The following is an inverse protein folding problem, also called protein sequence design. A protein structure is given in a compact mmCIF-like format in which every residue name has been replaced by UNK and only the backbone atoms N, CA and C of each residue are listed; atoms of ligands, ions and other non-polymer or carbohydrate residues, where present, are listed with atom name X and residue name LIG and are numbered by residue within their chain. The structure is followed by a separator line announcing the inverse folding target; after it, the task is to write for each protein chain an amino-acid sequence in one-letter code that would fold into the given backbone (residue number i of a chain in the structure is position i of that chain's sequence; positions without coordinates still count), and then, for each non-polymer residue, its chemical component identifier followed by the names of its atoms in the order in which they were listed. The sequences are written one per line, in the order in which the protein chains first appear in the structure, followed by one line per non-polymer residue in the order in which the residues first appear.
data_IF_948930867818
#
_entry.id   IF_948930867818
#
_cell.length_a   1.000
_cell.length_b   1.000
_cell.length_c   1.000
_cell.angle_alpha   90.00
_cell.angle_beta   90.00
_cell.angle_gamma   90.00
#
_symmetry.space_group_name_H-M   'P 1'
#
loop_
_entity.id
_entity.type
_entity.pdbx_description
1 polymer ?
#
# COMPACT_ATOMS: atom_id res chain seq x y z
N UNK A 1 -26.14 2.07 -5.57
CA UNK A 1 -27.21 1.61 -4.72
C UNK A 1 -27.44 2.60 -3.68
N UNK A 2 -27.89 3.55 -3.77
CA UNK A 2 -27.91 4.70 -2.85
C UNK A 2 -29.83 4.54 -2.26
N UNK A 3 -30.52 3.80 -2.44
CA UNK A 3 -31.82 3.47 -1.92
C UNK A 3 -32.15 3.55 -0.94
N UNK A 4 -31.85 3.69 0.42
CA UNK A 4 -31.85 3.73 1.92
C UNK A 4 -31.27 4.66 2.58
N UNK A 5 -31.97 5.84 2.63
CA UNK A 5 -31.66 6.97 3.54
C UNK A 5 -32.38 6.69 4.83
N UNK A 6 -32.13 7.22 6.11
CA UNK A 6 -32.21 7.22 7.09
C UNK A 6 -33.57 8.39 7.12
N UNK A 7 -34.99 8.20 7.96
CA UNK A 7 -35.74 8.58 8.03
C UNK A 7 -36.04 10.53 8.29
N UNK A 8 -34.08 10.90 8.30
CA UNK A 8 -33.86 12.09 9.18
C UNK A 8 -33.26 12.90 8.37
N UNK A 9 -32.79 12.08 7.28
CA UNK A 9 -31.71 12.74 5.99
C UNK A 9 -32.41 13.19 4.85
N UNK A 10 -31.91 14.63 4.88
CA UNK A 10 -32.20 15.67 3.51
C UNK A 10 -32.03 14.67 2.06
N UNK A 11 -32.98 14.65 1.55
CA UNK A 11 -32.80 14.40 0.01
C UNK A 11 -32.31 15.83 -0.95
N UNK A 12 -31.34 15.73 -1.80
CA UNK A 12 -30.48 16.18 -2.72
C UNK A 12 -31.57 16.63 -3.74
N UNK A 13 -32.43 17.71 -4.20
CA UNK A 13 -33.17 17.80 -4.83
C UNK A 13 -33.40 19.07 -6.42
N UNK A 14 -32.02 19.40 -5.86
CA UNK A 14 -31.38 20.34 -7.12
C UNK A 14 -30.01 20.31 -6.47
N UNK A 15 -29.65 21.24 -7.40
CA UNK A 15 -27.57 21.70 -7.60
C UNK A 15 -27.79 22.76 -6.47
N UNK A 16 -28.72 23.31 -5.80
CA UNK A 16 -28.49 24.54 -4.77
C UNK A 16 -28.49 23.43 -3.63
N UNK A 17 -28.60 22.26 -3.34
CA UNK A 17 -28.50 21.66 -2.16
C UNK A 17 -26.86 20.92 -1.98
N UNK A 18 -25.94 21.37 -2.92
CA UNK A 18 -24.94 20.90 -2.78
C UNK A 18 -23.99 21.91 -2.58
N UNK A 19 -23.25 22.38 -1.46
CA UNK A 19 -22.18 23.22 -0.94
C UNK A 19 -21.17 23.13 -2.10
N UNK A 20 -20.82 24.02 -2.87
CA UNK A 20 -19.38 23.92 -3.85
C UNK A 20 -19.30 23.20 -4.99
N UNK A 21 -20.67 23.61 -5.73
CA UNK A 21 -21.22 23.34 -6.89
C UNK A 21 -20.71 24.08 -7.71
N UNK A 22 -20.20 25.06 -7.51
CA UNK A 22 -19.58 26.59 -8.68
C UNK A 22 -17.94 25.77 -9.27
N UNK A 23 -16.99 24.99 -7.82
CA UNK A 23 -16.09 24.60 -7.90
C UNK A 23 -15.49 22.92 -8.68
N UNK A 24 -16.42 22.12 -8.72
CA UNK A 24 -16.46 21.17 -9.52
C UNK A 24 -16.18 21.13 -11.31
N UNK A 25 -15.71 20.38 -11.43
CA UNK A 25 -15.55 20.27 -13.27
C UNK A 25 -16.61 19.81 -13.45
N UNK A 26 -16.52 20.52 -15.25
CA UNK A 26 -18.35 19.80 -16.09
C UNK A 26 -18.59 18.62 -15.77
N UNK A 27 -17.62 17.64 -16.05
CA UNK A 27 -17.81 15.99 -16.60
C UNK A 27 -18.33 15.50 -15.00
N UNK A 28 -17.91 15.86 -13.63
CA UNK A 28 -18.53 15.68 -12.80
C UNK A 28 -19.94 16.19 -12.26
N UNK A 29 -19.97 17.41 -12.55
CA UNK A 29 -21.28 18.29 -12.57
C UNK A 29 -22.38 17.30 -13.47
N UNK A 30 -21.88 17.11 -14.87
CA UNK A 30 -23.21 16.26 -15.47
C UNK A 30 -23.46 15.03 -15.24
N UNK A 31 -22.47 13.74 -14.36
CA UNK A 31 -22.62 12.80 -13.73
C UNK A 31 -23.71 13.11 -12.61
N UNK A 32 -23.69 14.19 -11.87
CA UNK A 32 -24.61 14.50 -10.31
C UNK A 32 -25.94 14.75 -10.74
N UNK A 33 -25.89 15.94 -12.20
CA UNK A 33 -27.28 15.96 -12.45
C UNK A 33 -28.18 14.40 -12.71
N UNK A 34 -27.32 13.42 -13.68
CA UNK A 34 -27.92 12.32 -13.69
C UNK A 34 -28.55 11.52 -12.71
N UNK A 35 -27.48 11.22 -12.00
CA UNK A 35 -28.28 11.08 -10.67
C UNK A 35 -29.63 11.60 -9.52
N UNK A 36 -29.18 13.20 -9.79
CA UNK A 36 -30.79 14.23 -9.43
C UNK A 36 -31.85 13.25 -10.45
N UNK A 37 -31.76 13.56 -11.69
CA UNK A 37 -33.12 13.00 -12.02
C UNK A 37 -33.35 11.71 -11.85
N UNK A 38 -32.16 10.59 -12.16
CA UNK A 38 -32.48 9.36 -11.92
C UNK A 38 -33.27 9.08 -10.23
N UNK A 39 -32.59 9.62 -9.46
CA UNK A 39 -33.55 9.77 -8.03
C UNK A 39 -34.97 10.16 -8.24
N UNK A 40 -35.18 11.61 -9.03
CA UNK A 40 -36.67 11.99 -9.21
C UNK A 40 -37.33 10.71 -10.23
N UNK A 41 -36.90 10.02 -10.91
CA UNK A 41 -37.85 9.75 -11.69
C UNK A 41 -37.93 8.01 -10.84
N UNK A 42 -37.44 7.96 -10.51
CA UNK A 42 -37.26 6.54 -9.03
C UNK A 42 -38.48 6.87 -8.32
N UNK A 43 -38.56 7.77 -7.79
CA UNK A 43 -39.20 8.63 -6.46
C UNK A 43 -41.00 8.64 -6.79
N UNK A 44 -40.95 9.48 -8.40
CA UNK A 44 -42.31 9.54 -8.97
C UNK A 44 -43.00 7.84 -9.46
N UNK A 45 -42.12 6.77 -9.58
CA UNK A 45 -42.92 5.60 -10.05
C UNK A 45 -42.33 4.96 -8.27
N UNK A 46 -42.59 5.64 -7.36
CA UNK A 46 -42.89 4.87 -5.81
C UNK A 46 -43.90 4.96 -5.29
N UNK A 47 -44.46 6.26 -5.88
CA UNK A 47 -45.67 7.08 -4.86
C UNK A 47 -45.58 7.56 -3.38
N UNK A 48 -44.42 7.88 -2.87
CA UNK A 48 -44.22 8.70 -1.98
C UNK A 48 -43.76 9.92 -1.64
N UNK A 49 -44.72 10.84 -2.15
CA UNK A 49 -44.98 12.30 -1.64
C UNK A 49 -44.63 12.60 0.30
N UNK A 50 -43.51 12.93 0.54
CA UNK A 50 -43.55 13.55 1.70
C UNK A 50 -42.70 14.44 1.73
N UNK A 51 -42.53 15.72 1.93
CA UNK A 51 -41.77 16.63 2.56
C UNK A 51 -41.23 16.82 3.54
N UNK A 52 -39.76 16.97 3.76
CA UNK A 52 -39.26 17.12 4.80
C UNK A 52 -38.24 18.60 4.95
N UNK A 53 -38.13 18.91 6.50
CA UNK A 53 -38.08 20.61 6.70
C UNK A 53 -37.23 21.39 6.14
N UNK A 54 -37.28 22.61 6.05
CA UNK A 54 -37.06 23.31 5.38
C UNK A 54 -36.06 24.25 6.44
N UNK A 55 -34.81 24.34 7.13
CA UNK A 55 -33.70 24.92 7.58
C UNK A 55 -33.42 26.77 6.80
N UNK A 56 -34.12 27.51 7.66
CA UNK A 56 -33.73 29.06 7.31
C UNK A 56 -32.12 29.37 6.61
N UNK A 57 -32.02 29.80 6.12
CA UNK A 57 -30.73 30.87 5.53
C UNK A 57 -31.07 32.11 6.27
N UNK A 58 -29.64 32.64 6.51
CA UNK A 58 -29.19 34.08 7.22
C UNK A 58 -27.88 34.28 7.50
N UNK A 59 -27.46 35.18 6.02
CA UNK A 59 -26.05 35.54 6.14
C UNK A 59 -26.53 37.26 6.14
N UNK A 60 -25.69 37.66 7.22
CA UNK A 60 -25.07 39.02 6.67
C UNK A 60 -24.52 39.30 8.29
N UNK A 61 -22.90 39.62 7.83
CA UNK A 61 -22.26 40.68 7.92
C UNK A 61 -22.17 41.31 9.79
N UNK A 62 -21.11 41.76 10.13
CA UNK A 62 -20.61 42.77 11.65
C UNK A 62 -21.38 43.88 11.41
N UNK A 63 -21.69 45.16 12.79
CA UNK A 63 -20.91 45.84 12.74
C UNK A 63 -20.14 45.92 14.40
N UNK A 64 -19.17 46.71 14.10
CA UNK A 64 -18.57 46.94 15.86
C UNK A 64 -19.19 47.88 16.39
N UNK A 65 -18.77 47.96 17.65
CA UNK A 65 -18.83 48.86 18.57
C UNK A 65 -17.89 48.94 19.60
N UNK A 66 -16.72 49.67 20.36
CA UNK A 66 -16.58 49.66 21.55
C UNK A 66 -16.67 51.09 22.55
N UNK A 67 -16.03 50.90 23.41
CA UNK A 67 -15.66 50.58 24.46
C UNK A 67 -16.61 51.15 25.97
N UNK A 68 -16.21 51.22 27.45
CA UNK A 68 -14.86 51.75 28.19
C UNK A 68 -14.78 51.01 29.06
N UNK A 69 -13.13 50.96 29.66
CA UNK A 69 -12.53 51.65 30.73
C UNK A 69 -13.10 50.39 31.99
N UNK A 70 -11.79 49.93 33.16
CA UNK A 70 -10.81 50.51 33.25
C UNK A 70 -9.87 50.00 34.19
N UNK A 71 -9.04 50.23 34.54
CA UNK A 71 -7.47 50.53 35.67
C UNK A 71 -7.26 48.82 36.25
N UNK A 72 -5.99 48.56 36.67
CA UNK A 72 -4.98 49.61 36.97
C UNK A 72 -3.59 49.03 37.10
N UNK A 73 -3.04 49.75 36.79
CA UNK A 73 -1.33 49.76 36.55
C UNK A 73 -0.28 49.23 37.78
N UNK A 74 0.56 48.07 37.73
CA UNK A 74 1.96 48.34 37.70
C UNK A 74 2.92 47.11 37.48
N UNK A 75 4.07 47.27 37.00
CA UNK A 75 5.05 47.74 36.56
C UNK A 75 6.46 47.11 37.74
N UNK A 76 7.38 46.67 37.14
CA UNK A 76 8.16 47.25 36.22
C UNK A 76 9.29 46.96 35.96
N UNK A 77 9.85 47.52 34.67
CA UNK A 77 11.67 47.94 34.59
C UNK A 77 12.29 46.13 33.98
N UNK A 78 13.20 46.05 33.29
CA UNK A 78 13.95 46.95 32.36
C UNK A 78 14.51 46.48 31.05
N UNK A 79 14.36 46.87 30.11
CA UNK A 79 15.13 46.85 29.05
C UNK A 79 16.65 47.09 28.56
N UNK A 80 17.61 46.42 27.74
CA UNK A 80 18.54 47.08 27.22
C UNK A 80 18.91 45.89 26.50
N UNK A 81 19.01 46.37 25.21
CA UNK A 81 19.91 45.84 23.66
C UNK A 81 20.82 47.55 23.53
N UNK A 82 21.45 47.66 21.82
CA UNK A 82 22.66 46.71 21.21
C UNK A 82 23.61 46.80 21.36
N UNK A 83 24.60 46.54 20.89
CA UNK A 83 25.18 46.80 19.61
C UNK A 83 26.59 46.37 18.89
N UNK A 84 26.85 45.97 18.01
CA UNK A 84 27.98 45.89 16.77
C UNK A 84 29.72 46.38 17.46
N UNK A 85 30.53 45.42 16.55
CA UNK A 85 30.98 45.20 15.13
C UNK A 85 32.60 44.80 15.16
N UNK A 86 32.33 44.03 13.67
CA UNK A 86 33.83 43.79 12.59
C UNK A 86 35.01 44.39 13.16
N UNK A 87 36.17 43.45 12.99
CA UNK A 87 36.93 42.92 11.78
C UNK A 87 37.75 41.61 12.20
N UNK A 88 38.17 40.98 11.15
CA UNK A 88 39.16 41.41 9.85
C UNK A 88 40.59 40.78 10.60
N UNK A 89 41.79 40.25 9.87
CA UNK A 89 42.04 39.70 8.23
C UNK A 89 42.65 39.17 8.80
N UNK A 90 42.79 38.12 7.01
CA UNK A 90 44.05 37.29 6.75
C UNK A 90 45.41 36.54 7.37
N UNK A 91 45.85 35.35 6.59
CA UNK A 91 46.16 35.53 5.49
C UNK A 91 46.51 33.44 4.46
N UNK A 92 46.62 33.58 3.44
CA UNK A 92 46.99 32.77 2.59
C UNK A 92 47.34 33.13 0.94
N UNK A 93 47.68 31.96 0.03
CA UNK A 93 47.96 32.55 -1.30
C UNK A 93 47.31 31.24 -1.96
N UNK A 94 48.01 31.44 -3.39
CA UNK A 94 47.54 30.36 -4.57
C UNK A 94 48.68 29.00 -4.12
N UNK A 95 49.01 27.89 -5.38
CA UNK A 95 47.75 27.40 -6.71
C UNK A 95 47.26 26.05 -6.12
N UNK A 96 46.98 25.26 -6.85
CA UNK A 96 46.73 25.03 -8.44
C UNK A 96 45.24 24.42 -8.68
N UNK A 97 44.34 25.32 -9.24
CA UNK A 97 43.97 24.85 -11.22
C UNK A 97 44.46 23.37 -11.75
N UNK A 98 43.86 23.10 -12.71
CA UNK A 98 42.13 23.38 -13.70
C UNK A 98 41.52 22.24 -13.81
N UNK A 99 39.94 21.68 -13.50
CA UNK A 99 39.17 23.17 -14.27
C UNK A 99 39.13 22.90 -16.08
N UNK A 100 37.79 22.33 -15.70
CA UNK A 100 36.75 22.89 -17.52
C UNK A 100 35.43 22.15 -17.39
N UNK A 101 34.36 22.41 -17.56
CA UNK A 101 33.09 21.81 -17.67
C UNK A 101 32.49 22.49 -19.27
N UNK A 102 31.37 21.81 -19.70
CA UNK A 102 30.07 22.73 -20.54
C UNK A 102 28.93 22.51 -20.55
N UNK A 103 28.49 23.44 -20.51
CA UNK A 103 26.82 23.09 -20.35
C UNK A 103 26.25 23.10 -21.92
N UNK A 104 25.54 22.48 -22.42
CA UNK A 104 24.59 23.04 -23.20
C UNK A 104 22.88 23.02 -22.97
N UNK A 105 21.74 23.30 -23.88
CA UNK A 105 20.26 22.89 -23.35
C UNK A 105 19.29 23.07 -24.71
N UNK A 106 18.27 21.90 -24.26
CA UNK A 106 17.03 21.88 -25.23
C UNK A 106 17.25 21.80 -26.88
N UNK A 107 16.57 20.81 -27.20
CA UNK A 107 15.02 20.82 -28.09
C UNK A 107 14.42 19.81 -27.46
N UNK A 108 13.18 20.62 -27.98
CA UNK A 108 11.93 19.58 -28.41
C UNK A 108 11.50 19.66 -29.35
N UNK A 109 10.68 18.07 -29.60
CA UNK A 109 10.61 17.61 -30.71
C UNK A 109 9.87 16.15 -30.20
N UNK A 110 8.75 15.96 -30.24
CA UNK A 110 7.85 14.71 -29.95
C UNK A 110 7.52 14.22 -31.88
N UNK A 111 7.19 12.69 -31.14
CA UNK A 111 6.41 12.20 -32.40
C UNK A 111 5.81 10.93 -32.01
N UNK A 112 4.28 10.65 -32.16
CA UNK A 112 3.95 9.52 -31.59
C UNK A 112 4.37 8.38 -32.30
N UNK A 113 4.57 6.94 -31.12
CA UNK A 113 4.98 5.72 -31.69
C UNK A 113 4.35 4.56 -31.17
N UNK A 114 3.41 4.18 -31.06
CA UNK A 114 2.66 3.02 -30.37
C UNK A 114 3.40 1.97 -29.96
N UNK A 115 3.69 1.47 -28.88
CA UNK A 115 4.18 0.08 -28.71
C UNK A 115 3.54 -0.16 -27.23
N UNK A 116 2.33 -0.84 -27.36
CA UNK A 116 1.93 -1.52 -26.38
C UNK A 116 3.53 -2.48 -26.33
N UNK A 117 3.90 -2.74 -24.82
CA UNK A 117 4.53 -3.64 -24.16
C UNK A 117 4.37 -3.88 -22.70
N UNK A 118 3.69 -5.17 -22.30
CA UNK A 118 3.54 -5.79 -21.05
C UNK A 118 4.84 -5.74 -20.28
N UNK A 119 5.56 -4.62 -19.94
CA UNK A 119 6.56 -4.48 -18.95
C UNK A 119 6.32 -4.08 -17.54
N UNK A 120 6.39 -5.16 -17.01
CA UNK A 120 5.58 -5.43 -15.29
C UNK A 120 5.83 -3.79 -14.73
N UNK A 121 5.07 -2.75 -14.02
CA UNK A 121 5.78 -1.73 -13.54
C UNK A 121 6.28 -1.44 -12.28
N UNK A 122 7.67 -2.32 -12.17
CA UNK A 122 8.34 -2.46 -10.70
C UNK A 122 8.50 -1.31 -10.42
N UNK A 123 7.77 -0.36 -10.60
CA UNK A 123 7.80 1.37 -9.62
C UNK A 123 6.67 1.51 -8.81
N UNK A 124 5.63 1.19 -9.14
CA UNK A 124 4.28 1.09 -8.60
C UNK A 124 4.33 0.63 -6.82
N UNK A 125 3.75 1.71 -5.97
CA UNK A 125 3.97 1.47 -4.59
C UNK A 125 3.41 0.21 -4.03
N UNK A 126 2.46 -0.16 -5.39
CA UNK A 126 1.86 -1.39 -4.33
C UNK A 126 2.36 -2.89 -4.87
N UNK A 127 3.36 -2.76 -5.74
CA UNK A 127 4.10 -3.99 -5.77
C UNK A 127 5.50 -4.17 -4.55
N UNK A 128 4.98 -2.77 -3.99
CA UNK A 128 6.23 -3.07 -2.82
C UNK A 128 5.88 -4.63 -1.89
N UNK A 129 6.76 -5.09 -1.91
CA UNK A 129 6.88 -6.17 -0.76
C UNK A 129 6.32 -6.28 0.91
N UNK A 130 7.21 -4.94 0.82
CA UNK A 130 6.78 -4.62 2.74
C UNK A 130 5.02 -4.36 2.53
N UNK A 131 4.64 -3.57 1.93
CA UNK A 131 3.03 -3.82 1.84
C UNK A 131 2.44 -5.26 1.69
N UNK A 132 3.26 -6.29 0.67
CA UNK A 132 2.78 -7.62 1.14
C UNK A 132 2.37 -8.28 2.27
N UNK A 133 3.82 -7.99 2.86
CA UNK A 133 3.90 -8.49 4.10
C UNK A 133 3.15 -7.75 5.50
N UNK A 134 2.87 -6.60 5.03
CA UNK A 134 1.48 -6.24 6.02
C UNK A 134 0.43 -6.51 5.78
N UNK A 135 -0.01 -6.78 4.56
CA UNK A 135 -1.32 -7.37 4.02
C UNK A 135 -1.49 -8.90 4.60
N UNK A 136 -0.66 -9.29 4.35
CA UNK A 136 -0.56 -10.84 5.00
C UNK A 136 -0.66 -11.08 6.44
N UNK A 137 -0.04 -10.01 7.36
CA UNK A 137 -0.49 -9.58 8.54
C UNK A 137 -1.93 -9.09 9.00
N UNK A 138 -2.23 -8.29 8.71
CA UNK A 138 -3.73 -7.89 8.54
C UNK A 138 -4.55 -9.00 8.20
N UNK A 139 -4.28 -9.77 7.60
CA UNK A 139 -5.09 -11.14 6.61
C UNK A 139 -5.19 -12.07 7.96
N UNK A 140 -3.64 -12.13 8.65
CA UNK A 140 -3.51 -13.51 9.66
C UNK A 140 -4.27 -12.97 10.87
N UNK A 141 -4.36 -11.61 11.21
CA UNK A 141 -5.23 -10.68 12.33
C UNK A 141 -6.28 -10.84 12.39
N UNK A 142 -7.54 -11.14 11.19
CA UNK A 142 -8.52 -11.11 10.88
C UNK A 142 -9.52 -12.55 11.82
N UNK A 143 -10.30 -12.73 12.24
CA UNK A 143 -10.80 -13.63 12.96
C UNK A 143 -11.98 -14.17 11.86
N UNK A 144 -12.47 -13.25 11.25
CA UNK A 144 -13.48 -13.56 9.94
C UNK A 144 -13.44 -13.57 8.38
N UNK A 145 -13.83 -14.70 7.79
CA UNK A 145 -13.41 -14.80 6.52
C UNK A 145 -13.60 -14.08 5.63
N UNK A 146 -15.03 -13.33 5.86
CA UNK A 146 -15.43 -12.43 5.11
C UNK A 146 -14.61 -10.98 4.92
N UNK A 147 -13.98 -10.95 6.38
CA UNK A 147 -13.09 -9.55 6.75
C UNK A 147 -11.75 -10.04 6.61
N UNK A 148 -11.42 -11.21 5.93
CA UNK A 148 -9.99 -11.99 5.17
C UNK A 148 -10.31 -10.69 3.57
N UNK A 149 -11.27 -11.52 3.00
CA UNK A 149 -11.62 -11.42 1.86
C UNK A 149 -11.48 -9.29 1.56
N UNK A 150 -12.36 -8.76 2.50
CA UNK A 150 -12.46 -7.53 2.82
C UNK A 150 -11.23 -6.88 2.68
N UNK A 151 -10.16 -7.38 3.64
CA UNK A 151 -8.96 -6.79 3.37
C UNK A 151 -8.15 -6.90 2.35
N UNK A 152 -7.87 -7.88 1.54
CA UNK A 152 -7.85 -8.20 0.22
C UNK A 152 -8.35 -6.97 -0.58
N UNK A 153 -9.53 -7.28 -0.80
CA UNK A 153 -10.15 -5.95 -1.67
C UNK A 153 -10.26 -4.80 -1.24
N UNK A 154 -10.25 -3.87 -0.12
CA UNK A 154 -9.35 -3.04 0.11
C UNK A 154 -8.02 -2.83 0.01
N UNK A 155 -7.45 -3.66 -0.12
CA UNK A 155 -5.73 -3.23 -0.86
C UNK A 155 -6.15 -2.82 -2.18
N UNK A 156 -6.44 -3.75 -2.74
CA UNK A 156 -6.30 -3.55 -3.98
C UNK A 156 -7.31 -2.17 -4.67
N UNK A 157 -8.60 -1.98 -3.98
CA UNK A 157 -9.71 -1.18 -4.02
C UNK A 157 -8.73 0.71 -3.39
N UNK A 158 -8.00 0.25 -2.82
CA UNK A 158 -7.48 1.34 -2.50
C UNK A 158 -5.94 2.14 -3.29
N UNK A 159 -5.62 1.00 -4.39
CA UNK A 159 -4.65 1.98 -5.50
C UNK A 159 -5.54 2.15 -6.35
N UNK A 160 -7.12 2.15 -6.83
CA UNK A 160 -7.94 2.73 -7.20
C UNK A 160 -8.57 4.19 -6.80
N UNK A 161 -8.60 5.23 -7.35
CA UNK A 161 -9.17 6.14 -7.40
C UNK A 161 -10.66 6.38 -7.80
N UNK A 162 -10.59 5.11 -8.65
CA UNK A 162 -12.23 5.02 -9.10
C UNK A 162 -13.17 3.61 -8.02
N UNK A 163 -14.29 3.85 -7.77
CA UNK A 163 -14.72 3.32 -6.53
C UNK A 163 -15.66 1.98 -7.33
N UNK A 164 -15.60 2.54 -8.63
CA UNK A 164 -16.10 2.01 -10.08
C UNK A 164 -15.28 1.18 -10.78
N UNK A 165 -14.53 1.37 -10.94
CA UNK A 165 -13.35 0.34 -11.84
C UNK A 165 -12.10 -0.05 -10.95
N UNK A 166 -11.46 -1.46 -11.10
CA UNK A 166 -10.93 -1.75 -10.42
C UNK A 166 -9.20 -1.84 -11.30
N UNK A 167 -9.40 -0.83 -12.38
CA UNK A 167 -8.68 -0.88 -13.59
C UNK A 167 -7.42 0.09 -13.15
N UNK A 168 -7.34 0.92 -11.98
CA UNK A 168 -6.07 1.75 -11.62
C UNK A 168 -5.41 0.71 -10.80
N UNK A 169 -5.68 -0.27 -10.54
CA UNK A 169 -4.59 -0.78 -10.00
C UNK A 169 -3.83 -1.23 -10.59
N UNK A 170 -2.37 0.24 -10.81
CA UNK A 170 -1.20 0.28 -10.94
C UNK A 170 0.11 -1.03 -10.62
N UNK A 171 -0.42 -1.75 -9.66
CA UNK A 171 0.09 -3.38 -9.60
C UNK A 171 0.42 -4.51 -10.45
N UNK A 172 1.33 -5.04 -10.03
CA UNK A 172 0.68 -6.59 -10.72
C UNK A 172 0.11 -7.66 -10.19
N UNK A 173 -0.76 -7.50 -10.26
CA UNK A 173 -2.08 -8.17 -9.66
C UNK A 173 -1.84 -10.15 -9.71
N UNK A 174 -1.41 -10.09 -11.31
CA UNK A 174 -0.89 -11.88 -10.92
C UNK A 174 0.18 -12.17 -9.95
N UNK A 175 0.99 -11.60 -9.73
CA UNK A 175 1.99 -11.88 -9.22
C UNK A 175 1.66 -11.66 -7.54
N UNK A 176 0.72 -10.52 -7.29
CA UNK A 176 0.15 -10.27 -6.21
C UNK A 176 -0.76 -12.15 -5.55
N UNK A 177 -1.23 -11.43 -6.49
CA UNK A 177 -2.34 -13.29 -6.15
C UNK A 177 -1.56 -14.67 -6.09
N UNK A 178 -0.88 -15.00 -6.78
CA UNK A 178 0.00 -15.74 -7.02
C UNK A 178 0.96 -16.29 -5.51
N UNK A 179 1.65 -14.93 -4.77
CA UNK A 179 2.41 -14.78 -3.61
C UNK A 179 1.44 -15.25 -2.75
N UNK A 180 0.13 -14.78 -2.72
CA UNK A 180 -1.18 -14.64 -1.74
C UNK A 180 -1.44 -16.66 -1.95
N UNK A 181 -1.30 -16.98 -2.76
CA UNK A 181 -1.65 -18.69 -2.82
C UNK A 181 -0.17 -19.13 -3.31
N UNK A 182 0.31 -19.44 -2.39
CA UNK A 182 1.95 -20.18 -2.82
C UNK A 182 1.52 -22.13 -2.49
N UNK A 183 0.63 -22.50 -2.26
CA UNK A 183 -0.06 -23.69 -2.28
C UNK A 183 -0.56 -23.92 -3.50
N UNK A 184 -0.98 -22.83 -4.44
CA UNK A 184 -1.27 -23.26 -5.89
C UNK A 184 -0.10 -22.73 -7.15
N UNK A 185 0.99 -22.33 -6.14
CA UNK A 185 2.31 -22.12 -6.67
C UNK A 185 2.90 -23.74 -7.06
N UNK A 186 3.43 -24.27 -8.16
CA UNK A 186 4.17 -25.31 -8.22
C UNK A 186 5.66 -25.68 -7.88
N UNK A 187 6.37 -24.08 -7.70
CA UNK A 187 7.94 -24.14 -7.66
C UNK A 187 8.31 -25.19 -6.62
N UNK A 188 9.37 -26.01 -6.57
CA UNK A 188 10.04 -27.05 -5.46
C UNK A 188 11.54 -26.17 -5.12
N UNK A 189 11.32 -25.81 -3.80
CA UNK A 189 12.63 -25.20 -3.55
C UNK A 189 13.66 -26.12 -2.41
N UNK A 190 13.46 -27.60 -3.10
CA UNK A 190 14.69 -28.03 -2.30
C UNK A 190 14.49 -28.16 -0.66
N UNK A 191 13.87 -27.99 0.07
CA UNK A 191 14.08 -26.70 1.50
C UNK A 191 13.41 -27.53 2.62
N UNK A 192 13.66 -28.09 3.49
CA UNK A 192 13.00 -28.44 4.73
C UNK A 192 13.21 -27.43 5.88
N UNK A 193 12.47 -27.26 6.75
CA UNK A 193 12.30 -26.38 8.15
C UNK A 193 13.53 -26.56 8.94
N UNK A 194 13.77 -27.81 9.13
CA UNK A 194 15.13 -28.09 9.73
C UNK A 194 16.55 -27.51 8.81
N UNK A 195 16.26 -27.83 8.12
CA UNK A 195 17.63 -26.79 6.90
C UNK A 195 17.54 -25.65 6.91
N UNK A 196 16.34 -24.82 6.72
CA UNK A 196 16.41 -23.45 6.60
C UNK A 196 16.68 -22.72 8.24
N UNK A 197 16.62 -24.19 8.90
CA UNK A 197 17.16 -23.37 10.46
C UNK A 197 18.63 -23.34 10.52
N UNK A 198 18.98 -24.47 9.71
CA UNK A 198 20.63 -24.73 9.85
C UNK A 198 21.56 -23.44 9.25
N UNK A 199 20.50 -23.34 7.90
CA UNK A 199 21.17 -22.61 7.29
C UNK A 199 21.00 -20.83 8.13
N UNK A 200 20.28 -20.20 8.03
CA UNK A 200 19.70 -19.30 9.23
C UNK A 200 21.04 -18.94 10.10
N UNK A 201 21.00 -20.05 11.04
CA UNK A 201 22.07 -20.37 11.99
C UNK A 201 23.61 -19.39 11.56
N UNK A 202 23.90 -20.41 9.99
CA UNK A 202 25.21 -20.51 9.59
C UNK A 202 25.37 -18.69 8.97
N UNK A 203 23.50 -18.30 8.96
CA UNK A 203 23.72 -16.89 8.12
C UNK A 203 24.39 -15.96 9.41
N UNK A 204 23.50 -16.44 10.28
CA UNK A 204 23.39 -15.56 11.48
C UNK A 204 24.63 -15.49 12.40
N UNK A 205 25.66 -16.30 12.23
CA UNK A 205 26.29 -16.69 13.05
C UNK A 205 26.20 -17.25 14.65
N UNK A 206 24.94 -17.96 14.70
CA UNK A 206 24.31 -18.46 15.53
C UNK A 206 24.38 -19.78 16.21
N UNK A 207 24.05 -20.47 17.12
CA UNK A 207 24.30 -21.71 17.86
C UNK A 207 22.87 -22.19 16.96
N UNK A 208 22.90 -23.46 16.54
CA UNK A 208 22.11 -24.44 15.87
C UNK A 208 21.04 -24.78 16.82
N UNK A 209 21.35 -25.27 17.86
CA UNK A 209 20.43 -25.99 18.58
C UNK A 209 19.34 -24.71 19.36
N UNK A 210 19.85 -23.85 19.64
CA UNK A 210 19.11 -22.88 20.51
C UNK A 210 17.77 -22.30 19.66
N UNK A 211 18.32 -22.24 18.51
CA UNK A 211 16.99 -21.87 16.87
C UNK A 211 16.18 -23.47 17.00
N UNK A 212 16.75 -24.41 17.13
CA UNK A 212 16.16 -25.58 17.23
C UNK A 212 15.05 -25.83 17.64
N UNK A 213 15.18 -25.58 19.38
CA UNK A 213 14.61 -25.06 20.85
C UNK A 213 13.79 -24.26 20.58
N UNK A 214 14.07 -23.12 19.94
CA UNK A 214 12.92 -22.02 19.87
C UNK A 214 12.10 -22.58 18.74
N UNK A 215 12.10 -23.00 17.67
CA UNK A 215 11.40 -24.08 16.93
C UNK A 215 10.38 -25.14 17.32
N UNK A 216 11.14 -25.71 18.17
CA UNK A 216 9.69 -26.59 18.45
C UNK A 216 9.23 -26.13 19.32
N UNK A 217 9.48 -25.25 20.08
CA UNK A 217 8.41 -24.23 20.99
C UNK A 217 7.40 -23.74 20.13
N UNK A 218 7.88 -23.37 18.93
CA UNK A 218 7.04 -21.90 18.47
C UNK A 218 6.20 -22.62 16.94
N UNK A 219 6.38 -23.72 16.60
CA UNK A 219 6.33 -24.53 15.97
C UNK A 219 6.04 -23.79 14.03
N UNK A 220 6.88 -22.74 14.06
CA UNK A 220 6.91 -21.51 12.96
C UNK A 220 8.67 -21.36 12.44
N UNK A 221 9.16 -21.95 12.02
CA UNK A 221 10.76 -21.40 11.43
C UNK A 221 10.82 -20.32 10.97
N UNK A 222 9.06 -19.56 10.48
CA UNK A 222 9.53 -18.24 9.42
C UNK A 222 9.82 -17.19 11.01
N UNK A 223 9.03 -17.34 12.26
CA UNK A 223 8.94 -17.01 13.43
C UNK A 223 10.24 -17.00 13.95
N UNK A 224 10.70 -18.27 14.64
CA UNK A 224 11.86 -18.38 14.62
C UNK A 224 12.87 -17.27 14.25
N UNK A 225 12.86 -17.51 12.75
CA UNK A 225 14.09 -16.91 12.36
C UNK A 225 13.89 -15.46 12.24
N UNK A 226 12.92 -14.88 12.25
CA UNK A 226 12.54 -13.42 12.59
C UNK A 226 12.93 -12.95 13.97
N UNK A 227 12.21 -13.87 15.11
CA UNK A 227 12.42 -13.24 16.69
C UNK A 227 13.93 -13.38 16.72
N UNK A 228 14.83 -14.25 16.02
CA UNK A 228 15.82 -14.09 16.34
C UNK A 228 17.15 -13.19 15.76
N UNK A 229 16.47 -12.68 14.46
CA UNK A 229 17.32 -11.48 13.91
C UNK A 229 16.80 -10.24 14.43
N UNK A 230 15.64 -10.38 15.30
CA UNK A 230 15.32 -9.14 16.18
C UNK A 230 16.17 -8.98 17.10
N UNK A 231 16.12 -10.11 18.25
CA UNK A 231 16.89 -10.41 19.36
C UNK A 231 18.38 -10.13 19.41
N UNK A 232 18.65 -10.27 18.23
CA UNK A 232 20.30 -10.19 18.10
C UNK A 232 20.55 -8.79 17.15
N UNK A 233 19.98 -8.20 17.16
CA UNK A 233 19.66 -6.76 16.39
C UNK A 233 20.75 -7.32 14.91
N UNK A 234 20.41 -8.14 13.90
CA UNK A 234 21.26 -8.65 13.12
C UNK A 234 20.80 -7.68 11.99
N UNK A 235 19.24 -7.09 12.05
CA UNK A 235 18.59 -6.35 10.56
C UNK A 235 19.09 -4.67 11.22
N UNK A 236 19.81 -4.24 9.85
CA UNK A 236 20.26 -2.79 9.76
C UNK A 236 18.91 -2.21 8.77
N UNK A 237 18.14 -2.94 8.67
CA UNK A 237 16.85 -2.88 7.54
C UNK A 237 15.48 -2.28 7.88
N UNK A 238 15.16 -1.34 8.16
CA UNK A 238 13.94 -1.06 8.67
C UNK A 238 12.65 -1.15 8.09
N UNK A 239 12.59 -1.30 6.44
CA UNK A 239 12.19 -1.18 5.38
C UNK A 239 12.82 -2.10 4.12
N UNK A 240 12.50 -3.25 3.63
CA UNK A 240 12.92 -3.36 2.11
C UNK A 240 12.79 -2.55 1.02
N UNK A 241 13.38 -2.81 -0.20
CA UNK A 241 13.11 -1.88 -0.99
C UNK A 241 13.36 -3.46 -2.37
N UNK A 242 12.72 -4.02 -2.01
CA UNK A 242 12.03 -5.20 -2.62
C UNK A 242 10.68 -4.97 -3.06
N UNK A 243 10.31 -5.73 -4.42
CA UNK A 243 9.10 -5.59 -4.89
C UNK A 243 8.50 -7.22 -5.04
N UNK A 244 7.88 -7.56 -5.72
CA UNK A 244 7.21 -8.27 -5.51
C UNK A 244 7.35 -9.48 -6.71
N UNK A 245 7.50 -8.81 -7.81
CA UNK A 245 8.02 -9.26 -8.87
C UNK A 245 9.56 -9.44 -8.45
N UNK A 246 10.50 -8.69 -8.23
CA UNK A 246 11.97 -9.36 -7.16
C UNK A 246 11.95 -10.90 -6.26
N UNK A 247 10.68 -10.46 -5.70
CA UNK A 247 10.48 -11.85 -5.06
C UNK A 247 10.43 -12.97 -5.65
N UNK A 248 9.35 -12.58 -6.62
CA UNK A 248 8.97 -13.53 -7.89
C UNK A 248 10.17 -14.48 -8.28
N UNK A 249 11.11 -13.74 -8.96
CA UNK A 249 12.57 -13.78 -9.20
C UNK A 249 13.18 -14.26 -8.55
N UNK A 250 13.74 -13.94 -7.15
CA UNK A 250 13.91 -14.79 -6.27
C UNK A 250 13.58 -16.42 -5.94
N UNK A 251 12.71 -16.05 -5.89
CA UNK A 251 11.63 -17.45 -5.80
C UNK A 251 12.58 -18.35 -7.02
N UNK A 252 12.10 -17.86 -8.14
CA UNK A 252 11.83 -18.65 -9.28
C UNK A 252 13.62 -19.22 -9.30
N UNK A 253 14.20 -18.21 -9.31
CA UNK A 253 15.89 -18.75 -9.34
C UNK A 253 16.62 -19.61 -7.68
N UNK A 254 15.58 -19.54 -6.48
CA UNK A 254 15.58 -20.27 -5.64
C UNK A 254 15.47 -22.20 -5.92
N UNK A 255 14.92 -22.29 -6.62
CA UNK A 255 14.09 -23.50 -7.65
C UNK A 255 15.54 -24.08 -8.02
N UNK A 256 16.56 -23.28 -8.59
CA UNK A 256 17.40 -24.19 -9.29
C UNK A 256 18.43 -24.52 -8.21
N UNK A 257 18.61 -24.18 -6.68
CA UNK A 257 19.59 -24.68 -6.05
C UNK A 257 18.84 -25.70 -5.12
N UNK A 258 20.14 -27.53 -5.10
CA UNK A 258 20.31 -28.23 -4.81
C UNK A 258 21.21 -28.47 -3.24
N UNK A 259 22.29 -27.42 -3.44
CA UNK A 259 23.52 -27.77 -2.97
C UNK A 259 23.24 -26.32 -1.46
N UNK A 260 23.61 -27.20 -0.25
CA UNK A 260 23.52 -26.10 1.04
C UNK A 260 24.23 -24.89 0.59
N UNK A 261 25.45 -24.63 -0.01
CA UNK A 261 26.39 -23.58 0.15
C UNK A 261 25.75 -22.34 -1.13
N UNK A 262 25.05 -23.21 -1.65
CA UNK A 262 24.27 -22.10 -2.79
C UNK A 262 23.01 -21.60 -2.32
N UNK A 263 22.22 -22.11 -1.63
CA UNK A 263 21.01 -22.44 -0.65
C UNK A 263 21.27 -20.95 -0.44
N UNK A 264 22.70 -21.16 1.13
CA UNK A 264 23.55 -20.18 2.11
C UNK A 264 22.90 -18.89 1.25
N UNK A 265 23.62 -19.33 0.44
CA UNK A 265 24.23 -18.07 -0.33
C UNK A 265 22.92 -17.14 -0.85
N UNK A 266 21.45 -17.84 -1.96
CA UNK A 266 20.64 -16.97 -1.61
C UNK A 266 19.98 -16.35 -1.11
N UNK A 267 19.88 -17.16 0.52
CA UNK A 267 19.35 -16.85 1.12
C UNK A 267 20.06 -15.82 2.20
N UNK A 268 21.23 -15.93 2.45
CA UNK A 268 22.22 -14.82 2.66
C UNK A 268 21.99 -13.28 2.25
N UNK A 269 21.92 -13.54 0.85
CA UNK A 269 21.33 -11.87 -0.27
C UNK A 269 19.67 -11.73 0.51
N UNK A 270 18.91 -12.37 0.49
CA UNK A 270 17.69 -11.56 0.81
C UNK A 270 17.57 -11.30 1.96
N UNK A 271 18.09 -11.77 3.33
CA UNK A 271 18.29 -12.17 4.93
C UNK A 271 18.97 -10.25 5.06
N UNK A 272 19.92 -9.87 4.46
CA UNK A 272 20.61 -8.59 4.42
C UNK A 272 20.08 -7.13 3.59
N UNK A 273 18.70 -7.65 3.34
CA UNK A 273 18.55 -6.67 2.69
C UNK A 273 16.87 -6.57 2.83
N UNK A 274 16.06 -7.28 3.66
CA UNK A 274 14.65 -7.13 4.32
C UNK A 274 14.54 -6.92 5.73
N UNK A 275 13.44 -6.40 5.85
CA UNK A 275 13.11 -6.21 7.62
C UNK A 275 13.08 -7.28 7.71
N UNK A 276 13.01 -7.97 9.39
CA UNK A 276 12.62 -9.14 10.38
C UNK A 276 10.97 -9.59 9.65
N UNK A 277 10.20 -8.36 9.47
CA UNK A 277 8.89 -9.36 8.76
C UNK A 277 8.64 -9.43 7.32
N UNK A 278 9.62 -9.32 6.44
CA UNK A 278 9.55 -8.99 5.18
C UNK A 278 10.26 -10.71 5.02
N UNK A 279 11.25 -10.63 6.04
CA UNK A 279 12.42 -12.02 5.77
C UNK A 279 11.22 -13.38 6.44
N UNK A 280 10.41 -12.73 7.40
CA UNK A 280 9.17 -14.00 8.10
C UNK A 280 8.26 -14.11 6.72
N UNK A 281 7.73 -13.77 6.31
CA UNK A 281 7.00 -13.66 4.78
C UNK A 281 7.87 -14.32 3.56
N UNK A 282 9.10 -13.82 3.66
CA UNK A 282 10.15 -14.00 2.58
C UNK A 282 9.93 -15.93 2.21
N UNK A 283 10.60 -16.18 4.38
CA UNK A 283 10.51 -17.94 4.58
C UNK A 283 9.15 -18.68 4.58
N UNK A 284 8.06 -18.06 4.69
CA UNK A 284 6.57 -18.38 4.76
C UNK A 284 6.07 -18.82 3.26
N UNK A 285 6.83 -18.11 2.53
CA UNK A 285 6.65 -18.52 0.31
C UNK A 285 7.52 -19.62 0.11
N UNK A 286 8.43 -19.38 0.71
CA UNK A 286 9.30 -21.04 0.66
C UNK A 286 8.93 -22.20 1.26
N UNK A 287 8.23 -22.04 2.13
CA UNK A 287 7.57 -23.23 3.04
C UNK A 287 6.42 -23.49 2.31
N UNK A 288 5.51 -22.50 1.20
CA UNK A 288 4.28 -22.69 1.15
C UNK A 288 2.98 -22.35 1.91
N UNK A 289 3.54 -21.91 2.97
CA UNK A 289 2.64 -21.62 4.21
C UNK A 289 2.24 -20.31 4.91
N UNK A 290 2.02 -19.30 4.13
CA UNK A 290 1.53 -17.76 4.45
C UNK A 290 1.47 -17.51 6.42
N UNK A 291 0.62 -18.98 6.77
CA UNK A 291 -0.19 -18.66 7.65
C UNK A 291 -1.11 -17.93 8.32
N UNK A 292 -1.84 -17.72 6.78
CA UNK A 292 -2.66 -16.16 6.95
C UNK A 292 -4.30 -16.37 7.21
N UNK A 293 -3.88 -18.25 7.42
CA UNK A 293 -5.68 -18.78 7.84
C UNK A 293 -6.78 -18.23 6.70
N UNK A 294 -6.17 -18.26 5.53
CA UNK A 294 -6.84 -17.72 4.14
C UNK A 294 -6.90 -18.65 2.90
N UNK A 295 -7.58 -19.46 3.01
CA UNK A 295 -7.61 -20.59 1.42
C UNK A 295 -7.73 -19.73 0.24
N UNK A 296 -7.64 -20.51 -0.70
CA UNK A 296 -8.20 -19.93 -2.30
C UNK A 296 -8.99 -18.64 -2.30
N UNK A 297 -10.20 -19.26 -1.75
CA UNK A 297 -11.51 -19.08 -1.98
C UNK A 297 -11.70 -17.30 -0.92
N UNK A 298 -11.33 -17.35 0.24
CA UNK A 298 -11.02 -16.25 0.51
C UNK A 298 -10.52 -15.13 0.13
N UNK A 299 -9.33 -15.20 -0.79
CA UNK A 299 -7.96 -14.90 -1.44
C UNK A 299 -8.75 -14.01 -2.88
N UNK A 300 -9.50 -14.74 -3.89
CA UNK A 300 -10.02 -14.64 -4.59
C UNK A 300 -11.44 -13.97 -4.56
N UNK A 301 -12.15 -14.66 -3.58
CA UNK A 301 -13.66 -13.52 -3.01
C UNK A 301 -13.53 -11.88 -3.27
N UNK A 302 -11.84 -11.73 -2.57
CA UNK A 302 -11.26 -10.27 -2.18
C UNK A 302 -11.18 -9.58 -3.94
N UNK A 303 -11.00 -10.87 -4.85
CA UNK A 303 -10.87 -9.90 -6.21
C UNK A 303 -11.84 -9.76 -6.60
N UNK A 304 -12.81 -10.48 -6.66
CA UNK A 304 -14.62 -10.72 -7.73
C UNK A 304 -15.44 -11.69 -6.91
N UNK A 305 -16.37 -11.62 -7.02
CA UNK A 305 -17.42 -12.76 -6.38
C UNK A 305 -17.31 -13.68 -6.88
N UNK A 306 -17.27 -13.73 -8.42
CA UNK A 306 -17.10 -14.66 -9.12
C UNK A 306 -15.63 -15.44 -9.70
N UNK A 307 -14.54 -14.79 -9.05
CA UNK A 307 -13.29 -15.44 -9.28
C UNK A 307 -13.38 -16.81 -8.55
N UNK A 308 -13.83 -16.83 -7.36
CA UNK A 308 -13.70 -18.43 -7.19
C UNK A 308 -14.26 -19.26 -7.63
N UNK A 309 -15.11 -19.16 -8.57
CA UNK A 309 -16.04 -19.83 -9.46
C UNK A 309 -14.85 -20.05 -11.06
N UNK A 310 -14.84 -19.23 -11.68
CA UNK A 310 -13.13 -19.13 -12.60
C UNK A 310 -12.23 -20.14 -12.19
N UNK A 311 -11.69 -20.07 -10.66
CA UNK A 311 -10.87 -20.75 -10.44
C UNK A 311 -11.08 -22.35 -10.33
N UNK A 312 -12.59 -22.69 -10.33
CA UNK A 312 -12.99 -23.79 -9.91
C UNK A 312 -12.80 -24.51 -11.29
N UNK A 313 -13.08 -23.90 -12.26
CA UNK A 313 -13.11 -24.31 -14.03
C UNK A 313 -12.41 -24.30 -14.64
N UNK A 314 -10.78 -23.38 -14.37
CA UNK A 314 -9.76 -23.27 -15.29
C UNK A 314 -8.46 -23.71 -14.42
N UNK A 315 -8.44 -23.39 -13.49
CA UNK A 315 -7.18 -23.40 -12.48
C UNK A 315 -6.37 -22.64 -12.83
N UNK A 316 -6.28 -21.55 -13.78
CA UNK A 316 -5.28 -20.71 -14.23
C UNK A 316 -5.50 -19.18 -13.29
N UNK A 317 -4.67 -18.77 -12.57
CA UNK A 317 -4.49 -17.35 -12.37
C UNK A 317 -4.44 -16.29 -13.05
N UNK A 318 -3.63 -16.62 -14.31
CA UNK A 318 -3.72 -15.58 -14.92
C UNK A 318 -4.81 -15.77 -15.65
N UNK A 319 -5.64 -16.56 -16.12
CA UNK A 319 -6.93 -16.30 -16.78
C UNK A 319 -8.22 -15.66 -16.26
N UNK A 320 -8.18 -15.76 -14.53
CA UNK A 320 -9.04 -15.23 -13.99
C UNK A 320 -8.53 -13.45 -13.42
N UNK A 321 -7.48 -13.50 -13.59
CA UNK A 321 -6.97 -11.88 -13.32
C UNK A 321 -7.18 -11.23 -14.77
N UNK A 322 -6.91 -11.90 -16.11
CA UNK A 322 -7.28 -11.41 -17.28
C UNK A 322 -8.66 -10.67 -17.54
N UNK A 323 -9.52 -12.19 -17.02
CA UNK A 323 -11.24 -12.24 -17.83
C UNK A 323 -11.76 -10.81 -16.55
N UNK A 324 -11.31 -10.09 -15.60
CA UNK A 324 -11.40 -8.90 -14.56
C UNK A 324 -11.73 -7.62 -15.83
N UNK A 325 -10.83 -7.88 -17.05
CA UNK A 325 -10.30 -6.73 -17.42
C UNK A 325 -11.34 -6.50 -18.69
N UNK A 326 -11.97 -7.86 -18.83
CA UNK A 326 -12.94 -8.10 -20.10
C UNK A 326 -14.54 -7.87 -19.51
N UNK A 327 -15.17 -7.91 -18.53
CA UNK A 327 -16.39 -7.86 -17.47
C UNK A 327 -16.46 -6.01 -17.40
N UNK A 328 -16.69 -5.46 -18.63
CA UNK A 328 -17.60 -4.17 -18.66
C UNK A 328 -18.84 -4.18 -18.83
#
# INVERSE_FOLDING_TARGET
MFFKARANTKVIEGTDDIEGWDDLKDEDKDVILKFIDELADLRAKKGEVKATPKKKTGDSDSPAKTPPSSKKANGKDAESTPKQKKSKDKDKPESSKKAKGKDDVKNKGGKEGSKTSEEPNEESKYNSFNKFAKLCDVIATMSKYTDKSAAVKMFISRASVCFVCLDDYDGDLLTLVRLLLPGVDQRVYNLKEKQIIKHFASIFDLPVEDLLNEYKNSGDVSKTIRDAMENNNLSRVTKGNWSIEKVDRWLNKLTEFTKDDEQISHLKFAAKRLSPLELQYLIRLVMKDLRINAGVKHILDGLNSSAYEAFQNCRDLAEIVDRRSYCT
#
